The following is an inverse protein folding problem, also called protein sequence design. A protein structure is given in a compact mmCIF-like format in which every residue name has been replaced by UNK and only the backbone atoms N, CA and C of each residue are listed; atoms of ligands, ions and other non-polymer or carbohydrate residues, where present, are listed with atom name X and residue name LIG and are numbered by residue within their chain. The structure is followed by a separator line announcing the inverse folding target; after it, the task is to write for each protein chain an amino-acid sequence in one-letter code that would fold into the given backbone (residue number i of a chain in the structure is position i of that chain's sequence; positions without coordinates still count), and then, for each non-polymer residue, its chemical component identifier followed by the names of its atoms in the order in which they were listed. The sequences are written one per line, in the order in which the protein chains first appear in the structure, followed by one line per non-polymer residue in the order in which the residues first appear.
data_IF_570657214606
#
_entry.id   IF_570657214606
#
_cell.length_a   1.000
_cell.length_b   1.000
_cell.length_c   1.000
_cell.angle_alpha   90.00
_cell.angle_beta   90.00
_cell.angle_gamma   90.00
#
_symmetry.space_group_name_H-M   'P 1'
#
loop_
_entity.id
_entity.type
_entity.pdbx_description
1 polymer ?
#
# COMPACT_ATOMS: atom_id res chain seq x y z
N UNK A 1 -15.14 45.84 32.61
CA UNK A 1 -15.68 45.04 31.81
C UNK A 1 -14.69 44.64 31.00
N UNK A 2 -14.54 43.08 30.63
CA UNK A 2 -13.32 42.88 30.08
C UNK A 2 -14.02 41.89 29.16
N UNK A 3 -13.31 41.63 28.21
CA UNK A 3 -12.97 41.47 26.73
C UNK A 3 -11.72 41.34 25.99
N UNK A 4 -10.27 40.52 26.44
CA UNK A 4 -9.71 40.24 25.81
C UNK A 4 -9.06 40.27 24.65
N UNK A 5 -8.06 40.55 23.85
CA UNK A 5 -7.34 40.01 22.64
C UNK A 5 -7.64 39.09 21.82
N UNK A 6 -7.79 38.62 20.87
CA UNK A 6 -7.64 37.24 19.77
C UNK A 6 -7.18 37.85 18.67
N UNK A 7 -6.26 37.15 18.83
CA UNK A 7 -4.61 37.16 17.56
C UNK A 7 -5.53 35.64 17.06
N UNK A 8 -5.39 36.09 15.39
CA UNK A 8 -5.45 34.99 14.75
C UNK A 8 -4.15 34.35 14.21
N UNK A 9 -3.85 32.92 14.92
CA UNK A 9 -2.69 32.31 14.34
C UNK A 9 -3.35 31.04 14.62
N UNK A 10 -2.72 30.21 13.78
CA UNK A 10 -3.34 28.74 13.46
C UNK A 10 -4.12 28.07 12.49
N UNK A 11 -3.87 28.06 11.30
CA UNK A 11 -5.06 26.75 10.33
C UNK A 11 -4.09 26.13 9.62
N UNK A 12 -3.72 25.12 10.08
CA UNK A 12 -3.09 24.07 9.27
C UNK A 12 -3.43 22.79 9.89
N UNK A 13 -3.38 21.72 8.97
CA UNK A 13 -3.89 20.12 9.39
C UNK A 13 -2.83 18.98 8.37
N UNK A 14 -3.44 18.15 8.38
CA UNK A 14 -2.70 16.68 8.83
C UNK A 14 -2.20 16.37 6.73
N UNK A 15 -1.02 15.19 6.88
CA UNK A 15 -0.86 13.92 6.45
C UNK A 15 -0.12 13.49 6.00
N UNK A 16 0.87 12.06 6.32
CA UNK A 16 1.50 10.96 6.37
C UNK A 16 2.11 10.38 4.83
N UNK A 17 3.01 9.89 4.30
CA UNK A 17 3.39 9.49 4.00
C UNK A 17 3.13 8.10 2.96
N UNK A 18 2.30 8.03 1.65
CA UNK A 18 1.53 6.87 1.17
C UNK A 18 2.40 5.60 0.49
N UNK A 19 2.06 4.51 1.24
CA UNK A 19 2.82 3.49 0.45
C UNK A 19 2.15 2.96 -0.74
N UNK A 20 2.32 3.80 -2.40
CA UNK A 20 1.98 3.32 -3.56
C UNK A 20 1.99 1.93 -4.06
N UNK A 21 1.01 0.75 -2.95
CA UNK A 21 0.92 -0.68 -3.22
C UNK A 21 -0.03 -1.25 -3.72
N UNK A 22 -1.10 -1.14 -4.73
CA UNK A 22 -2.33 -1.17 -4.89
C UNK A 22 -3.20 -2.66 -5.00
N UNK A 23 -1.98 -3.33 -4.23
CA UNK A 23 -2.63 -4.93 -3.80
C UNK A 23 -1.20 -5.79 -2.68
N UNK A 24 -1.89 -6.74 -2.22
CA UNK A 24 -0.96 -7.30 -1.43
C UNK A 24 0.64 -8.02 -2.20
N UNK A 25 1.21 -7.93 -2.23
CA UNK A 25 2.71 -8.42 -2.90
C UNK A 25 2.70 -10.03 -2.50
N UNK A 26 1.88 -10.54 -1.62
CA UNK A 26 1.98 -11.98 -1.99
C UNK A 26 0.40 -12.20 -2.10
N UNK A 27 0.12 -13.32 -2.97
CA UNK A 27 -1.06 -14.38 -3.26
C UNK A 27 -1.11 -15.43 -2.69
N UNK A 28 -1.97 -16.44 -2.64
CA UNK A 28 -2.93 -17.36 -1.99
C UNK A 28 -1.95 -18.61 -3.11
N UNK A 29 -1.97 -17.99 -4.20
CA UNK A 29 -1.42 -19.08 -5.60
C UNK A 29 0.36 -19.59 -5.56
N UNK A 30 0.72 -20.12 -5.87
CA UNK A 30 2.43 -20.66 -6.00
C UNK A 30 2.41 -20.90 -7.35
N UNK A 31 3.62 -19.70 -7.60
CA UNK A 31 4.17 -20.22 -9.62
C UNK A 31 4.17 -21.44 -9.78
N UNK A 32 5.01 -22.30 -8.82
CA UNK A 32 5.48 -23.61 -9.09
C UNK A 32 7.10 -23.46 -9.69
N UNK A 33 7.40 -24.60 -9.62
CA UNK A 33 9.41 -24.70 -9.87
C UNK A 33 9.69 -24.42 -11.27
N UNK A 34 10.68 -23.45 -11.38
CA UNK A 34 11.10 -22.92 -12.91
C UNK A 34 9.83 -21.84 -13.42
N UNK A 35 8.72 -21.84 -13.05
CA UNK A 35 7.66 -20.60 -13.23
C UNK A 35 7.95 -19.69 -12.71
N UNK A 36 7.61 -18.04 -13.57
CA UNK A 36 7.22 -17.08 -12.56
C UNK A 36 6.50 -15.79 -13.67
N UNK A 37 6.53 -14.63 -13.16
CA UNK A 37 6.16 -13.65 -13.89
C UNK A 37 7.01 -12.30 -13.63
N UNK A 38 7.03 -11.54 -14.91
CA UNK A 38 7.48 -10.46 -14.13
C UNK A 38 6.50 -9.25 -15.02
N UNK A 39 5.80 -8.62 -14.15
CA UNK A 39 5.10 -7.12 -14.92
C UNK A 39 5.64 -5.90 -14.31
N UNK A 40 5.18 -4.98 -15.15
CA UNK A 40 5.28 -3.51 -15.02
C UNK A 40 3.97 -2.98 -14.90
N UNK A 41 3.51 -2.00 -14.13
CA UNK A 41 2.04 -1.39 -13.62
C UNK A 41 2.37 -0.40 -13.31
N UNK A 42 1.39 0.68 -13.77
CA UNK A 42 1.12 2.09 -13.38
C UNK A 42 -0.03 2.13 -12.42
N UNK A 43 -0.39 2.86 -11.05
CA UNK A 43 -1.17 3.32 -10.66
C UNK A 43 -1.31 4.64 -10.57
N UNK A 44 -2.71 4.92 -10.98
CA UNK A 44 -2.70 6.43 -10.63
C UNK A 44 -3.90 6.75 -9.12
N UNK A 45 -3.20 7.59 -8.25
CA UNK A 45 -4.42 7.35 -7.03
C UNK A 45 -4.62 9.25 -6.75
N UNK A 46 -5.65 9.62 -6.08
CA UNK A 46 -6.21 10.88 -5.91
C UNK A 46 -6.98 11.22 -4.11
N UNK A 47 -7.05 12.07 -3.74
CA UNK A 47 -7.36 12.44 -2.75
C UNK A 47 -7.60 13.75 -2.63
N UNK A 48 -8.46 14.07 -1.94
CA UNK A 48 -9.01 15.59 -1.32
C UNK A 48 -9.69 15.34 -0.13
N UNK A 49 -10.91 14.45 0.67
CA UNK A 49 -10.79 14.06 1.61
C UNK A 49 -9.42 12.78 2.53
N UNK A 50 -9.17 13.25 3.71
CA UNK A 50 -8.34 12.98 4.45
C UNK A 50 -9.18 12.61 6.01
N UNK A 51 -8.27 10.69 6.41
CA UNK A 51 -9.02 10.65 7.90
C UNK A 51 -8.15 11.27 8.57
N UNK A 52 -8.42 12.17 9.64
CA UNK A 52 -7.47 12.85 10.62
C UNK A 52 -7.90 12.78 12.34
N UNK A 53 -6.96 11.85 12.69
CA UNK A 53 -7.64 11.04 13.55
C UNK A 53 -7.54 12.09 14.63
N UNK A 54 -8.94 12.42 15.38
CA UNK A 54 -10.34 11.14 15.50
C UNK A 54 -11.11 11.64 14.34
N UNK A 55 -11.33 12.07 13.55
CA UNK A 55 -12.12 12.98 12.44
C UNK A 55 -11.79 12.80 10.99
N UNK A 56 -12.78 13.01 10.34
CA UNK A 56 -12.03 12.83 8.69
C UNK A 56 -13.03 14.11 8.05
N UNK A 57 -11.94 15.17 7.53
CA UNK A 57 -12.00 16.52 7.04
C UNK A 57 -11.86 16.37 5.41
N UNK A 58 -12.08 17.99 4.89
CA UNK A 58 -12.94 17.39 3.15
C UNK A 58 -11.96 17.29 2.10
N UNK A 59 -10.58 18.07 3.05
CA UNK A 59 -9.13 18.82 2.19
C UNK A 59 -8.14 18.55 2.84
N UNK A 60 -7.07 18.35 1.75
CA UNK A 60 -5.74 17.92 1.75
C UNK A 60 -5.62 19.44 2.70
N UNK A 61 -4.81 19.61 3.84
CA UNK A 61 -4.18 20.83 4.36
C UNK A 61 -2.88 21.44 3.56
N UNK A 62 -2.47 22.27 3.49
CA UNK A 62 -1.64 22.83 2.46
C UNK A 62 -2.24 22.85 1.04
N UNK A 63 -2.32 21.18 0.89
CA UNK A 63 -2.38 21.24 -0.89
C UNK A 63 -3.60 20.39 -1.41
N UNK A 64 -4.72 20.61 -0.83
CA UNK A 64 -6.12 20.76 -1.07
C UNK A 64 -6.65 19.60 -2.17
N UNK A 65 -6.05 19.19 -2.94
CA UNK A 65 -6.35 17.31 -3.69
C UNK A 65 -4.71 17.18 -3.69
N UNK A 66 -4.31 15.46 -3.38
CA UNK A 66 -3.31 14.95 -3.55
C UNK A 66 -3.59 14.19 -4.71
N UNK A 67 -2.33 14.25 -5.88
CA UNK A 67 -2.27 13.07 -6.87
C UNK A 67 -0.74 12.24 -6.93
N UNK A 68 -1.07 10.75 -6.50
CA UNK A 68 0.21 10.08 -7.09
C UNK A 68 -0.04 9.32 -7.85
N UNK A 69 1.34 9.62 -9.13
CA UNK A 69 1.41 8.22 -9.54
C UNK A 69 2.30 6.88 -9.20
N UNK A 70 2.47 6.28 -9.49
CA UNK A 70 3.49 5.14 -9.53
C UNK A 70 3.83 4.26 -10.87
N UNK A 71 4.44 3.81 -11.03
CA UNK A 71 5.21 2.67 -11.82
C UNK A 71 6.23 1.76 -11.05
N UNK A 72 5.31 0.58 -10.81
CA UNK A 72 6.42 -0.50 -10.25
C UNK A 72 6.68 -1.16 -11.08
N UNK A 73 7.79 -1.96 -10.97
CA UNK A 73 8.39 -3.37 -11.44
C UNK A 73 8.08 -4.52 -10.42
N UNK A 74 7.90 -5.80 -10.75
CA UNK A 74 6.83 -6.38 -9.71
C UNK A 74 7.81 -8.08 -10.47
N UNK A 75 8.51 -9.08 -10.09
CA UNK A 75 8.92 -9.92 -10.44
C UNK A 75 8.76 -11.47 -9.38
N UNK A 76 8.10 -12.53 -9.94
CA UNK A 76 8.05 -13.90 -8.62
C UNK A 76 8.22 -15.02 -9.58
N UNK A 77 9.22 -15.85 -8.58
CA UNK A 77 10.10 -16.98 -9.47
C UNK A 77 9.52 -18.27 -8.36
N UNK A 78 9.23 -19.81 -9.05
CA UNK A 78 8.92 -20.67 -8.52
C UNK A 78 10.67 -21.67 -7.94
N UNK A 79 10.87 -21.25 -7.03
CA UNK A 79 12.68 -21.96 -6.54
C UNK A 79 11.72 -23.14 -6.54
N UNK A 80 10.78 -23.67 -6.12
CA UNK A 80 10.29 -25.01 -5.60
C UNK A 80 8.91 -24.94 -5.54
N UNK A 81 7.96 -26.13 -5.71
CA UNK A 81 6.64 -25.94 -6.05
C UNK A 81 6.09 -25.92 -4.89
N UNK A 82 6.66 -25.84 -3.20
CA UNK A 82 6.84 -25.26 -2.31
C UNK A 82 7.45 -23.93 -1.95
N UNK A 83 8.05 -23.31 -2.60
CA UNK A 83 8.95 -21.99 -2.10
C UNK A 83 8.99 -20.90 -3.36
N UNK A 84 8.78 -19.90 -3.02
CA UNK A 84 8.68 -18.69 -4.36
C UNK A 84 9.33 -17.58 -3.68
N UNK A 85 10.19 -16.74 -4.21
CA UNK A 85 10.60 -15.63 -4.24
C UNK A 85 9.96 -14.53 -4.75
N UNK A 86 9.95 -13.20 -4.44
CA UNK A 86 9.18 -12.25 -5.25
C UNK A 86 10.25 -10.70 -4.67
N UNK A 87 10.01 -10.08 -5.84
CA UNK A 87 10.41 -8.57 -5.57
C UNK A 87 9.52 -7.65 -6.03
N UNK A 88 9.50 -6.65 -5.65
CA UNK A 88 9.18 -5.40 -6.08
C UNK A 88 9.63 -4.26 -5.80
N UNK A 89 9.51 -3.31 -6.55
CA UNK A 89 10.66 -1.71 -7.16
C UNK A 89 9.97 -0.92 -7.50
N UNK A 90 8.75 -0.07 -6.47
CA UNK A 90 8.06 1.10 -7.23
C UNK A 90 8.92 2.15 -7.77
N UNK A 91 8.33 2.94 -8.34
CA UNK A 91 9.15 4.19 -8.49
C UNK A 91 7.91 5.51 -8.22
N UNK A 92 7.56 6.43 -7.27
CA UNK A 92 6.71 7.19 -6.95
C UNK A 92 6.88 8.61 -7.13
N UNK A 93 5.70 9.25 -8.05
CA UNK A 93 5.92 10.48 -7.52
C UNK A 93 4.22 11.00 -6.75
N UNK A 94 4.26 11.77 -6.20
CA UNK A 94 3.28 12.59 -5.32
C UNK A 94 3.61 14.08 -5.45
N UNK A 95 2.07 14.37 -5.70
CA UNK A 95 2.10 15.87 -6.52
C UNK A 95 0.44 16.91 -5.31
N UNK A 96 1.02 17.63 -4.89
CA UNK A 96 -0.36 18.31 -4.30
C UNK A 96 -0.56 19.68 -4.83
N UNK A 97 -1.67 19.99 -5.43
CA UNK A 97 -2.25 21.13 -5.87
C UNK A 97 -2.96 22.26 -4.80
N UNK A 98 -2.19 22.97 -4.12
CA UNK A 98 -2.47 23.84 -3.24
C UNK A 98 -2.63 25.58 -4.43
N UNK A 99 -3.72 26.70 -3.63
CA UNK A 99 -3.53 27.43 -4.85
C UNK A 99 -2.26 28.37 -4.63
N UNK A 100 -2.62 29.21 -5.97
CA UNK A 100 -0.86 29.90 -6.37
C UNK A 100 -0.83 30.30 -5.31
N UNK A 101 -1.05 31.54 -4.24
CA UNK A 101 -0.54 31.81 -3.37
C UNK A 101 0.31 31.03 -2.30
N UNK A 102 -0.43 30.07 -1.86
CA UNK A 102 0.09 29.24 -0.86
C UNK A 102 1.32 28.60 -1.40
N UNK A 103 1.69 27.93 -2.66
CA UNK A 103 2.91 27.69 -3.64
C UNK A 103 3.61 29.04 -3.65
N UNK A 104 3.21 30.27 -3.50
CA UNK A 104 4.45 31.06 -3.55
C UNK A 104 4.84 31.92 -2.35
N UNK A 105 3.88 32.08 -1.43
CA UNK A 105 4.03 32.74 -0.22
C UNK A 105 4.68 31.39 0.51
N UNK A 106 4.55 30.06 0.78
CA UNK A 106 4.81 29.44 1.62
C UNK A 106 6.44 28.64 1.56
N UNK A 107 7.06 28.81 -0.01
CA UNK A 107 7.77 28.18 -0.41
C UNK A 107 8.13 26.61 -0.49
N UNK A 108 7.14 25.71 -0.45
CA UNK A 108 6.66 24.66 -0.18
C UNK A 108 7.20 23.72 -1.37
N UNK A 109 7.32 22.49 -1.13
CA UNK A 109 7.94 21.36 -2.41
C UNK A 109 6.35 21.05 -2.14
N UNK A 110 5.67 20.59 -3.70
CA UNK A 110 4.96 20.75 -3.86
C UNK A 110 4.76 19.37 -4.70
N UNK A 111 5.70 19.25 -5.33
CA UNK A 111 6.17 17.50 -5.90
C UNK A 111 7.36 16.91 -5.17
N UNK A 112 6.88 15.42 -4.63
CA UNK A 112 8.24 14.57 -4.28
C UNK A 112 7.94 13.32 -5.27
N UNK A 113 9.67 13.01 -5.92
CA UNK A 113 9.07 11.91 -6.68
C UNK A 113 10.52 10.98 -6.23
N UNK A 114 10.68 9.44 -6.81
CA UNK A 114 11.81 8.70 -6.56
C UNK A 114 11.53 7.25 -6.55
N UNK A 115 12.47 6.17 -6.58
CA UNK A 115 12.17 4.90 -6.06
C UNK A 115 11.95 4.92 -4.98
N UNK A 116 11.09 4.40 -4.22
CA UNK A 116 10.77 4.36 -2.84
C UNK A 116 11.29 3.01 -2.15
N UNK A 117 10.59 2.03 -1.45
CA UNK A 117 11.18 0.60 -0.78
C UNK A 117 11.24 -0.16 -2.04
N UNK A 118 12.48 -0.81 -1.98
CA UNK A 118 12.81 -2.69 -3.05
C UNK A 118 11.81 -3.19 -1.65
N UNK A 119 11.15 -4.19 -1.99
CA UNK A 119 10.92 -5.13 -0.91
C UNK A 119 11.05 -6.49 -1.62
N UNK A 120 11.63 -7.54 -0.86
CA UNK A 120 11.39 -8.38 -1.17
C UNK A 120 11.11 -9.15 -0.36
N UNK A 121 10.16 -10.74 -0.78
CA UNK A 121 9.68 -11.63 -0.04
C UNK A 121 10.16 -12.83 -0.43
N UNK A 122 9.93 -13.87 0.34
CA UNK A 122 9.69 -15.48 0.08
C UNK A 122 8.30 -16.19 0.61
N UNK A 123 8.07 -16.57 -0.11
CA UNK A 123 6.72 -17.46 0.27
C UNK A 123 6.51 -19.06 0.28
N UNK A 124 6.13 -19.56 1.16
CA UNK A 124 6.16 -21.10 1.64
C UNK A 124 5.04 -21.50 1.89
N UNK A 125 4.83 -22.65 0.78
CA UNK A 125 3.52 -23.43 1.24
C UNK A 125 3.81 -24.81 2.12
N UNK A 126 3.56 -24.43 3.29
CA UNK A 126 3.84 -25.31 4.40
C UNK A 126 2.83 -26.65 4.17
N UNK A 127 1.53 -26.02 4.01
CA UNK A 127 0.85 -27.79 4.09
C UNK A 127 -0.42 -27.26 2.85
N UNK A 128 -0.64 -28.33 2.47
CA UNK A 128 -1.42 -28.71 1.27
C UNK A 128 -2.62 -29.43 1.68
N UNK A 129 -4.00 -29.77 1.69
CA UNK A 129 -4.88 -31.06 1.57
C UNK A 129 -6.00 -30.60 0.31
N UNK A 130 -6.89 -31.78 0.63
CA UNK A 130 -8.18 -31.77 -0.27
C UNK A 130 -9.11 -31.71 0.67
N UNK A 131 -10.56 -31.02 0.62
CA UNK A 131 -11.39 -31.05 0.96
C UNK A 131 -12.13 -30.47 0.07
N UNK A 132 -12.87 -32.24 -0.19
CA UNK A 132 -13.46 -32.74 -1.33
C UNK A 132 -13.10 -32.21 -2.41
N UNK A 133 -14.30 -31.62 -3.17
CA UNK A 133 -13.36 -31.02 -4.73
C UNK A 133 -12.41 -29.77 -4.71
N UNK A 134 -12.60 -29.11 -3.24
CA UNK A 134 -11.47 -28.41 -3.17
C UNK A 134 -10.37 -28.73 -2.40
N UNK A 135 -8.98 -28.04 -2.70
CA UNK A 135 -7.76 -27.69 -1.82
C UNK A 135 -7.09 -26.44 -1.25
N UNK A 136 -7.41 -26.79 0.02
CA UNK A 136 -6.84 -25.87 1.15
C UNK A 136 -5.41 -25.82 1.29
N UNK A 137 -4.45 -24.74 0.92
CA UNK A 137 -3.42 -24.08 1.13
C UNK A 137 -2.57 -23.55 2.70
N UNK A 138 -1.93 -23.43 3.62
CA UNK A 138 -1.59 -22.80 3.77
C UNK A 138 -0.29 -22.70 4.07
N UNK A 139 0.46 -21.06 3.79
CA UNK A 139 1.59 -20.52 3.01
C UNK A 139 2.05 -19.57 4.32
N UNK A 140 3.40 -19.73 4.78
CA UNK A 140 3.64 -18.75 5.14
C UNK A 140 4.36 -17.62 4.24
N UNK A 141 4.97 -16.52 5.04
CA UNK A 141 5.35 -14.92 3.82
C UNK A 141 6.40 -14.43 5.10
N UNK A 142 8.06 -14.36 4.50
CA UNK A 142 8.62 -13.13 5.10
C UNK A 142 9.31 -12.13 3.93
N UNK A 143 8.65 -11.33 4.78
CA UNK A 143 9.55 -9.98 3.71
C UNK A 143 10.20 -8.99 4.18
N UNK A 144 10.95 -8.27 3.32
CA UNK A 144 12.40 -7.10 3.95
C UNK A 144 11.37 -5.93 3.00
N UNK A 145 11.27 -5.10 3.42
CA UNK A 145 10.93 -3.81 2.45
C UNK A 145 12.49 -2.64 3.22
N UNK A 146 12.83 -1.83 1.99
CA UNK A 146 13.56 -1.06 2.50
C UNK A 146 14.23 0.31 1.60
N UNK A 147 14.56 1.53 2.08
CA UNK A 147 14.76 2.53 0.86
C UNK A 147 15.36 2.04 0.14
N UNK A 148 15.05 2.41 -1.56
CA UNK A 148 16.11 2.01 -2.42
C UNK A 148 16.55 3.32 -2.71
N UNK A 149 15.90 4.18 -3.12
CA UNK A 149 16.71 5.98 -2.66
C UNK A 149 16.93 6.55 -1.76
N UNK A 150 17.38 7.77 -1.60
CA UNK A 150 17.24 8.32 -0.82
C UNK A 150 16.44 9.70 -0.87
N UNK A 151 14.83 9.19 -0.85
CA UNK A 151 13.75 9.98 -1.01
C UNK A 151 13.58 11.02 0.10
N UNK A 152 13.32 11.98 0.32
CA UNK A 152 13.07 12.68 1.73
C UNK A 152 11.67 12.55 2.27
N UNK A 153 12.00 12.42 3.67
CA UNK A 153 10.56 12.46 4.51
C UNK A 153 11.19 13.01 5.73
N UNK A 154 12.03 13.96 6.16
CA UNK A 154 11.79 14.92 7.17
C UNK A 154 10.64 15.64 8.02
N UNK A 155 10.66 16.50 9.14
CA UNK A 155 10.22 17.08 9.35
C UNK A 155 9.89 18.50 8.80
N UNK A 156 8.28 19.04 8.92
CA UNK A 156 7.61 20.46 7.79
C UNK A 156 6.74 19.85 7.56
N UNK A 157 5.58 20.33 7.32
CA UNK A 157 4.06 20.02 6.86
C UNK A 157 4.04 20.00 5.13
N UNK A 158 4.86 19.93 4.17
CA UNK A 158 4.92 20.05 3.02
C UNK A 158 5.64 18.34 3.14
N UNK A 159 6.35 17.46 3.99
CA UNK A 159 6.04 16.22 3.62
C UNK A 159 5.18 15.25 4.14
N UNK A 160 3.65 15.80 4.32
CA UNK A 160 2.46 15.20 3.78
C UNK A 160 2.74 14.49 2.29
N UNK A 161 2.90 15.16 1.50
CA UNK A 161 3.10 14.37 0.31
C UNK A 161 4.30 13.24 0.20
N UNK A 162 4.98 13.22 1.28
CA UNK A 162 6.42 12.08 1.15
C UNK A 162 5.83 11.15 0.15
N UNK A 163 6.67 10.46 -0.66
CA UNK A 163 6.52 9.35 -1.21
C UNK A 163 6.94 7.76 -0.32
N UNK A 164 7.16 7.91 0.66
CA UNK A 164 7.75 6.56 1.50
C UNK A 164 8.05 7.41 2.83
N UNK A 165 8.32 6.32 3.92
CA UNK A 165 8.60 6.51 4.95
C UNK A 165 9.66 6.61 5.84
N UNK A 166 11.24 5.86 4.31
CA UNK A 166 12.07 5.76 5.69
C UNK A 166 12.95 4.39 6.03
N UNK A 167 11.97 3.72 6.37
CA UNK A 167 12.10 2.86 7.27
C UNK A 167 11.97 1.08 7.01
N UNK A 168 13.35 0.74 7.28
CA UNK A 168 13.43 -0.80 6.69
C UNK A 168 12.52 -1.57 7.73
N UNK A 169 11.47 -2.38 6.95
CA UNK A 169 10.38 -3.03 7.46
C UNK A 169 10.97 -4.59 7.26
N UNK A 170 10.35 -5.48 8.62
CA UNK A 170 10.86 -6.91 8.01
C UNK A 170 8.79 -7.13 8.58
N UNK A 171 8.58 -8.01 8.02
CA UNK A 171 7.30 -8.62 8.01
C UNK A 171 7.25 -9.79 7.58
N UNK A 172 6.13 -10.30 8.91
CA UNK A 172 6.01 -12.38 8.75
C UNK A 172 4.24 -12.25 8.83
N UNK A 173 3.69 -13.32 7.62
CA UNK A 173 2.76 -13.36 7.73
C UNK A 173 2.02 -14.98 7.66
N UNK A 174 1.11 -15.52 7.84
CA UNK A 174 0.63 -16.47 7.44
C UNK A 174 -0.46 -16.60 6.39
N UNK A 175 -1.02 -17.07 5.77
CA UNK A 175 -1.78 -17.29 4.61
C UNK A 175 -2.67 -18.68 4.86
N UNK A 176 -3.95 -18.64 4.58
CA UNK A 176 -4.62 -19.50 4.14
C UNK A 176 -5.83 -19.57 2.85
N UNK A 177 -5.55 -20.66 1.94
CA UNK A 177 -6.12 -20.48 0.73
C UNK A 177 -6.53 -21.31 -0.27
N UNK A 178 -8.42 -21.32 0.58
CA UNK A 178 -9.38 -22.54 -0.33
C UNK A 178 -9.61 -22.09 -1.88
N UNK A 179 -9.35 -22.75 -2.78
CA UNK A 179 -9.77 -22.79 -4.00
C UNK A 179 -10.72 -24.15 -4.48
N UNK A 180 -11.36 -24.18 -5.02
CA UNK A 180 -12.92 -25.09 -5.79
C UNK A 180 -12.37 -25.63 -7.09
N UNK A 181 -12.45 -26.91 -7.29
CA UNK A 181 -12.31 -26.95 -8.82
C UNK A 181 -12.52 -26.16 -9.90
N UNK A 182 -13.99 -25.76 -9.85
CA UNK A 182 -14.27 -24.59 -10.43
C UNK A 182 -13.30 -23.38 -10.69
N UNK A 183 -12.04 -23.49 -9.87
CA UNK A 183 -11.54 -21.84 -10.19
C UNK A 183 -11.68 -21.08 -9.06
N UNK A 184 -12.90 -20.80 -8.24
CA UNK A 184 -13.53 -19.84 -7.59
C UNK A 184 -12.31 -19.56 -6.20
N UNK A 185 -12.08 -18.82 -5.32
CA UNK A 185 -11.19 -18.96 -4.07
C UNK A 185 -11.50 -17.91 -3.14
N UNK A 186 -10.76 -18.45 -1.94
CA UNK A 186 -11.05 -17.49 -0.90
C UNK A 186 -9.70 -17.37 -0.41
N UNK A 187 -9.09 -16.54 -0.23
CA UNK A 187 -7.75 -16.13 0.66
C UNK A 187 -7.87 -14.80 1.74
N UNK A 188 -7.08 -15.67 2.91
CA UNK A 188 -7.09 -15.03 4.00
C UNK A 188 -5.73 -15.16 4.25
N UNK A 189 -5.00 -13.49 4.77
CA UNK A 189 -3.80 -13.20 5.31
C UNK A 189 -3.86 -12.61 6.30
N UNK A 190 -2.89 -12.90 7.07
CA UNK A 190 -2.58 -11.85 8.25
C UNK A 190 -1.31 -12.02 9.15
N UNK A 191 -0.52 -11.22 9.84
CA UNK A 191 1.08 -10.79 9.89
C UNK A 191 1.02 -9.87 10.84
N UNK A 192 2.27 -9.38 10.83
CA UNK A 192 3.10 -7.90 11.59
C UNK A 192 4.38 -7.64 11.07
N UNK A 193 4.19 -5.77 10.87
CA UNK A 193 5.70 -5.80 10.26
C UNK A 193 6.03 -4.86 11.46
N UNK A 194 7.30 -5.41 11.88
CA UNK A 194 8.60 -4.63 12.67
C UNK A 194 9.25 -3.33 11.79
N UNK A 195 9.33 -2.49 12.24
CA UNK A 195 10.01 -1.58 11.38
C UNK A 195 10.70 -0.29 12.04
N UNK A 196 11.69 0.17 11.73
CA UNK A 196 13.37 0.69 12.08
C UNK A 196 12.86 2.30 12.37
N UNK A 197 13.65 2.77 13.43
CA UNK A 197 13.44 4.03 13.34
C UNK A 197 12.14 4.04 14.23
N UNK A 198 11.54 5.73 14.23
CA UNK A 198 10.62 6.20 14.96
C UNK A 198 8.88 5.77 14.50
N UNK A 199 9.02 5.07 12.94
CA UNK A 199 7.75 4.42 12.23
C UNK A 199 7.09 3.13 13.01
N UNK A 200 5.71 3.29 13.57
CA UNK A 200 5.52 2.36 14.18
C UNK A 200 4.94 0.85 13.64
N UNK A 201 5.14 0.02 14.19
CA UNK A 201 5.05 -1.57 13.89
C UNK A 201 3.36 -1.34 13.44
N UNK A 202 3.01 -2.49 13.01
CA UNK A 202 1.80 -2.33 12.40
C UNK A 202 1.31 -3.84 11.73
N UNK A 203 -0.28 -4.25 12.52
CA UNK A 203 -0.56 -5.15 11.96
C UNK A 203 -1.12 -5.37 10.86
N UNK A 204 -1.13 -6.54 9.93
CA UNK A 204 -1.16 -6.19 8.50
C UNK A 204 -2.60 -7.49 8.58
N UNK A 205 -3.44 -7.09 7.77
CA UNK A 205 -4.53 -8.24 7.44
C UNK A 205 -5.34 -7.80 5.91
N UNK A 206 -5.27 -8.86 5.20
CA UNK A 206 -6.17 -8.86 3.52
C UNK A 206 -6.96 -10.25 3.37
N UNK A 207 -8.12 -9.95 2.88
CA UNK A 207 -8.70 -11.41 2.33
C UNK A 207 -9.01 -10.85 1.26
N UNK A 208 -9.35 -12.10 -0.15
CA UNK A 208 -9.61 -11.79 -1.48
C UNK A 208 -10.70 -12.76 -1.17
N UNK A 209 -11.87 -12.76 -2.44
CA UNK A 209 -12.06 -13.56 -2.98
C UNK A 209 -12.45 -13.65 -4.12
N UNK A 210 -12.18 -14.84 -4.95
CA UNK A 210 -12.29 -14.41 -6.72
C UNK A 210 -12.17 -15.47 -7.65
N UNK A 211 -12.43 -15.91 -8.61
CA UNK A 211 -11.69 -16.33 -9.12
C UNK A 211 -10.51 -16.26 -10.49
N UNK A 212 -10.39 -18.05 -10.14
CA UNK A 212 -8.79 -18.18 -11.04
C UNK A 212 -9.26 -19.11 -12.05
N UNK A 213 -9.48 -19.21 -13.24
CA UNK A 213 -9.25 -19.83 -14.09
C UNK A 213 -8.85 -19.67 -15.64
N UNK A 214 -8.54 -20.47 -16.86
CA UNK A 214 -7.46 -20.43 -17.72
C UNK A 214 -7.61 -19.48 -18.54
N UNK A 215 -8.77 -18.54 -18.60
CA UNK A 215 -8.87 -17.63 -20.01
C UNK A 215 -8.82 -16.33 -19.05
N UNK A 216 -9.28 -15.82 -17.67
CA UNK A 216 -9.28 -14.53 -16.92
C UNK A 216 -9.18 -15.09 -15.19
N UNK A 217 -8.59 -14.51 -14.15
CA UNK A 217 -8.65 -14.13 -13.10
C UNK A 217 -9.29 -13.17 -13.05
N UNK A 218 -9.72 -13.09 -11.61
CA UNK A 218 -10.51 -11.38 -11.01
C UNK A 218 -10.95 -11.98 -9.78
N UNK A 219 -10.53 -10.91 -8.82
CA UNK A 219 -10.72 -10.97 -6.89
C UNK A 219 -11.30 -9.73 -6.88
N UNK A 220 -12.08 -9.38 -6.06
CA UNK A 220 -12.59 -8.27 -4.68
C UNK A 220 -12.01 -8.70 -3.58
N UNK A 221 -10.96 -7.38 -3.09
CA UNK A 221 -10.17 -7.77 -1.70
C UNK A 221 -10.43 -6.94 -0.80
N UNK A 222 -10.26 -6.90 0.31
CA UNK A 222 -9.79 -5.68 1.52
C UNK A 222 -9.14 -6.00 2.35
N UNK A 223 -8.34 -5.02 2.45
CA UNK A 223 -6.63 -4.97 3.37
C UNK A 223 -7.25 -3.87 4.64
N UNK A 224 -6.67 -4.53 5.72
CA UNK A 224 -6.77 -3.62 7.12
C UNK A 224 -5.34 -3.33 7.23
N UNK A 225 -4.52 -2.66 7.67
CA UNK A 225 -3.47 -2.08 8.70
C UNK A 225 -3.96 -1.73 10.08
N UNK A 226 -3.45 -1.51 11.23
CA UNK A 226 -2.91 -0.96 12.38
C UNK A 226 -2.09 -0.98 12.48
N UNK A 227 -1.95 0.56 12.95
CA UNK A 227 -0.07 0.83 13.93
C UNK A 227 -0.27 0.24 15.57
N UNK A 228 0.89 0.21 15.50
CA UNK A 228 0.97 0.04 17.28
C UNK A 228 0.35 1.43 17.63
N UNK A 229 0.40 1.69 19.40
CA UNK A 229 -0.03 2.61 19.56
C UNK A 229 1.23 4.00 20.34
N UNK A 230 2.43 3.20 19.92
CA UNK A 230 3.80 4.22 19.85
C UNK A 230 3.67 5.36 19.61
N UNK A 231 3.33 5.22 18.09
CA UNK A 231 3.35 6.53 17.19
C UNK A 231 2.27 7.52 18.01
N UNK A 232 2.50 8.76 17.03
CA UNK A 232 1.52 9.83 17.38
C UNK A 232 0.51 9.83 16.36
N UNK A 233 -0.73 11.17 16.70
CA UNK A 233 -1.54 11.26 15.81
C UNK A 233 -1.02 12.62 15.12
N UNK A 234 -1.45 12.84 13.71
CA UNK A 234 -1.04 14.27 12.82
C UNK A 234 -1.56 15.64 13.77
N UNK A 235 -0.77 16.36 14.38
CA UNK A 235 -1.36 17.70 15.42
C UNK A 235 -2.12 17.44 16.07
N UNK A 236 -2.32 16.23 16.90
CA UNK A 236 -2.41 15.66 18.22
C UNK A 236 -1.16 16.37 19.35
N UNK A 237 -1.46 16.53 20.45
CA UNK A 237 -0.36 16.18 20.86
C UNK A 237 0.66 15.48 21.33
N UNK A 238 2.34 16.00 21.27
CA UNK A 238 3.00 15.43 20.68
C UNK A 238 3.59 14.40 19.35
N UNK A 239 3.50 15.48 18.46
CA UNK A 239 3.61 15.22 16.90
C UNK A 239 4.19 16.87 16.65
N UNK A 240 5.53 16.38 16.34
CA UNK A 240 6.89 17.16 16.41
C UNK A 240 7.18 17.37 14.44
N UNK A 241 5.98 17.33 13.73
CA UNK A 241 6.41 17.63 12.03
C UNK A 241 6.42 16.43 11.41
N UNK A 242 7.47 15.53 11.95
CA UNK A 242 7.82 14.03 11.25
C UNK A 242 6.80 12.69 11.33
N UNK A 243 5.90 13.72 10.39
CA UNK A 243 5.08 12.56 9.67
C UNK A 243 5.13 10.70 9.18
N UNK A 244 6.78 10.24 9.39
CA UNK A 244 6.64 9.07 9.59
C UNK A 244 6.68 8.41 10.70
N UNK A 245 7.17 9.00 11.94
CA UNK A 245 6.66 8.90 13.64
C UNK A 245 4.95 8.50 13.86
N UNK A 246 4.15 9.00 13.12
CA UNK A 246 2.68 8.56 12.73
C UNK A 246 1.67 7.11 12.72
N UNK A 247 0.27 7.20 13.72
CA UNK A 247 -0.20 6.22 13.46
C UNK A 247 -1.33 5.92 12.42
N UNK A 248 -0.60 5.16 10.88
CA UNK A 248 -1.67 4.58 10.02
C UNK A 248 -1.81 3.43 9.95
N UNK A 249 -3.60 3.60 10.15
CA UNK A 249 -4.74 2.63 10.05
C UNK A 249 -5.44 3.17 8.92
N UNK A 250 -5.57 1.71 7.96
CA UNK A 250 -6.99 1.58 7.24
C UNK A 250 -7.31 0.29 7.29
N UNK A 251 -8.62 0.90 6.15
CA UNK A 251 -9.36 -0.33 5.37
C UNK A 251 -9.72 0.20 3.95
N UNK A 252 -9.33 -0.65 3.45
CA UNK A 252 -8.83 -0.58 1.62
C UNK A 252 -9.89 -1.88 1.19
N UNK A 253 -10.04 -0.87 0.27
CA UNK A 253 -11.06 -2.39 -1.11
C UNK A 253 -10.69 -1.77 -2.36
N UNK A 254 -10.60 -3.47 -2.87
CA UNK A 254 -10.29 -3.20 -4.25
C UNK A 254 -10.61 -4.54 -5.11
N UNK A 255 -11.09 -3.92 -6.28
CA UNK A 255 -10.99 -5.25 -7.37
C UNK A 255 -9.43 -5.50 -8.07
N UNK A 256 -9.45 -6.50 -8.91
CA UNK A 256 -8.18 -6.95 -9.49
C UNK A 256 -8.40 -7.69 -10.34
N UNK A 257 -8.10 -7.68 -11.53
CA UNK A 257 -8.12 -8.29 -12.91
C UNK A 257 -6.99 -8.86 -13.60
N UNK A 258 -6.84 -10.13 -13.98
CA UNK A 258 -5.76 -10.18 -15.22
C UNK A 258 -6.75 -11.08 -16.26
N UNK A 259 -5.61 -11.06 -17.58
CA UNK A 259 -6.33 -12.01 -18.66
C UNK A 259 -5.20 -12.02 -19.46
N UNK A 260 -5.27 -13.78 -19.48
CA UNK A 260 -3.56 -13.76 -20.29
C UNK A 260 -3.88 -12.88 -21.63
N UNK A 261 -3.14 -12.81 -22.75
CA UNK A 261 -3.24 -12.40 -23.95
C UNK A 261 -2.19 -13.82 -24.89
N UNK A 262 -1.63 -13.46 -25.65
CA UNK A 262 -0.76 -14.48 -26.40
C UNK A 262 0.64 -14.61 -26.15
N UNK A 263 1.36 -15.72 -26.10
CA UNK A 263 3.15 -15.62 -25.66
C UNK A 263 3.40 -15.60 -24.45
N UNK A 264 2.59 -15.67 -23.67
CA UNK A 264 3.22 -15.26 -22.04
C UNK A 264 2.69 -14.21 -21.26
N UNK A 265 1.97 -13.32 -22.52
CA UNK A 265 1.50 -12.06 -21.82
C UNK A 265 0.56 -12.01 -21.01
N UNK A 266 0.20 -10.90 -20.49
CA UNK A 266 -1.73 -10.66 -19.93
C UNK A 266 -1.43 -9.18 -19.12
N UNK A 267 -2.45 -8.98 -19.27
CA UNK A 267 -3.04 -7.65 -19.23
C UNK A 267 -3.27 -7.46 -17.25
N UNK A 268 -2.95 -6.16 -17.01
CA UNK A 268 -3.37 -6.19 -15.51
C UNK A 268 -4.33 -5.05 -14.98
N UNK A 269 -5.66 -5.35 -14.49
CA UNK A 269 -6.35 -3.90 -14.31
C UNK A 269 -6.84 -4.43 -13.22
N UNK A 270 -6.83 -2.74 -12.55
CA UNK A 270 -7.06 -2.89 -10.54
C UNK A 270 -7.82 -1.51 -10.50
N UNK A 271 -8.70 -1.85 -9.44
CA UNK A 271 -9.23 -0.38 -8.85
C UNK A 271 -9.51 -0.56 -7.35
N UNK A 272 -9.14 0.57 -6.83
CA UNK A 272 -9.27 0.69 -5.25
C UNK A 272 -9.46 2.00 -4.53
N UNK A 273 -9.93 1.95 -3.41
CA UNK A 273 -10.53 2.95 -2.46
C UNK A 273 -10.44 2.40 -1.09
N UNK A 274 -9.99 3.77 -0.44
CA UNK A 274 -9.62 3.54 0.96
C UNK A 274 -11.25 4.34 1.96
N UNK A 275 -11.93 3.25 2.58
CA UNK A 275 -13.16 3.49 3.09
C UNK A 275 -13.28 3.89 4.78
N UNK A 276 -12.15 3.38 5.51
CA UNK A 276 -11.78 3.93 6.66
C UNK A 276 -10.38 4.00 6.88
N UNK A 277 -9.97 5.22 7.66
CA UNK A 277 -8.60 4.53 8.28
C UNK A 277 -8.11 5.67 9.29
N UNK A 278 -7.25 6.00 9.83
CA UNK A 278 -6.46 7.00 10.74
C UNK A 278 -4.61 7.27 10.26
N UNK A 279 -5.38 8.74 10.22
CA UNK A 279 -3.92 9.27 9.91
C UNK A 279 -3.48 8.75 8.21
N UNK A 280 -4.46 8.67 7.12
CA UNK A 280 -4.63 8.26 5.99
C UNK A 280 -5.11 9.14 4.67
N UNK A 281 -4.78 9.20 3.42
CA UNK A 281 -5.06 9.98 2.34
C UNK A 281 -7.08 8.78 2.10
N UNK A 282 -7.72 9.79 1.76
CA UNK A 282 -8.91 8.85 1.21
C UNK A 282 -9.04 8.72 -0.29
N UNK A 283 -8.00 8.33 -0.27
CA UNK A 283 -7.59 8.11 -1.88
C UNK A 283 -8.42 7.00 -2.67
N UNK A 284 -8.71 7.47 -3.50
CA UNK A 284 -8.92 6.22 -4.90
C UNK A 284 -8.08 6.46 -6.22
N UNK A 285 -7.57 4.71 -6.40
CA UNK A 285 -6.51 4.50 -7.02
C UNK A 285 -7.56 3.57 -8.50
N UNK A 286 -7.10 3.74 -10.04
CA UNK A 286 -6.91 2.84 -10.86
C UNK A 286 -5.13 2.57 -11.23
N UNK A 287 -5.66 1.14 -11.99
CA UNK A 287 -4.38 0.70 -12.20
C UNK A 287 -4.41 0.03 -13.24
N UNK A 288 -3.58 0.08 -14.37
CA UNK A 288 -2.97 -0.43 -15.56
C UNK A 288 -1.41 -1.25 -15.43
N UNK A 289 -1.67 -2.10 -16.31
CA UNK A 289 -0.12 -2.82 -16.39
C UNK A 289 -0.45 -4.31 -17.33
N UNK A 290 1.13 -4.42 -17.63
CA UNK A 290 1.53 -5.74 -18.49
C UNK A 290 2.35 -6.77 -17.61
N UNK A 291 1.93 -8.28 -17.55
CA UNK A 291 2.94 -8.85 -17.24
C UNK A 291 3.17 -10.47 -18.70
N UNK A 292 4.42 -10.98 -18.21
CA UNK A 292 5.39 -11.78 -19.02
C UNK A 292 5.39 -13.00 -17.96
N UNK A 293 4.39 -13.82 -18.33
CA UNK A 293 4.60 -14.99 -17.30
C UNK A 293 5.61 -16.23 -18.35
N UNK A 294 6.23 -17.08 -17.62
CA UNK A 294 7.22 -17.95 -17.97
C UNK A 294 6.81 -19.37 -17.34
#
# INVERSE_FOLDING_TARGET
MNTSYFSPIVAILLLSGVTAQAQSLSSGFMSGKKHGSISVSTTQEWYKQVYLAPEKIDEVPIFERIQVQSVNLFANYGITDKIEAVVSLPYVRSEGHASPQVLQDGNYTNVRQGLQDVTGLLKFKGYSTELGSSILNLLGVVSVSTPASNYKNEQGLEYIIAIGNGATKVATSGIAHLQTASGVFVTAQTGYSVRSGRVPNAFLAETKVGYAGPLFYVDGWIAYQKSASSGTDILQPGFDGFFPATRVDFTRVGLSAFRPLAQGFGLVLGASTYIGGRNVGKSTGLTGGLAYNF
#
